data_IF_219876780171
#
_entry.id   IF_219876780171
#
_cell.length_a   1.000
_cell.length_b   1.000
_cell.length_c   1.000
_cell.angle_alpha   90.00
_cell.angle_beta   90.00
_cell.angle_gamma   90.00
#
_symmetry.space_group_name_H-M   'P 1'
#
loop_
_entity.id
_entity.type
_entity.pdbx_description
1 polymer ?
#
# COMPACT_ATOMS: atom_id res chain seq x y z
N UNK A 1 6.21 -8.41 23.92
CA UNK A 1 5.41 -7.02 24.24
C UNK A 1 3.72 -7.78 23.86
N UNK A 2 2.79 -7.55 25.33
CA UNK A 2 1.38 -8.09 25.60
C UNK A 2 0.52 -7.38 24.38
N UNK A 3 -0.28 -7.66 24.14
CA UNK A 3 -1.29 -8.28 22.59
C UNK A 3 -1.74 -6.72 22.58
N UNK A 4 -1.43 -6.07 21.49
CA UNK A 4 -1.38 -5.02 20.28
C UNK A 4 -2.38 -4.20 20.92
N UNK A 5 -2.03 -2.94 21.75
CA UNK A 5 -2.62 -1.99 21.81
C UNK A 5 -1.71 -0.87 20.52
N UNK A 6 -2.36 -0.72 19.58
CA UNK A 6 -1.55 0.03 18.23
C UNK A 6 -2.74 0.17 17.00
N UNK A 7 -2.68 1.20 16.34
CA UNK A 7 -4.00 1.73 15.91
C UNK A 7 -3.20 1.29 14.22
N UNK A 8 -2.12 0.37 14.09
CA UNK A 8 -1.51 0.58 12.83
C UNK A 8 -3.10 -0.24 11.72
N UNK A 9 -3.26 -1.01 12.18
CA UNK A 9 -4.71 -1.24 11.38
C UNK A 9 -5.66 -0.92 10.85
N UNK A 10 -6.17 0.05 11.90
CA UNK A 10 -7.23 1.31 11.64
C UNK A 10 -6.68 2.15 10.21
N UNK A 11 -5.26 2.83 10.86
CA UNK A 11 -4.21 4.03 9.91
C UNK A 11 -4.38 3.10 8.48
N UNK A 12 -4.10 1.88 8.30
CA UNK A 12 -3.81 1.32 7.18
C UNK A 12 -5.36 0.80 6.33
N UNK A 13 -5.99 0.71 7.37
CA UNK A 13 -7.72 0.94 6.47
C UNK A 13 -8.40 2.53 6.27
N UNK A 14 -8.04 3.19 7.09
CA UNK A 14 -7.96 5.09 6.64
C UNK A 14 -7.14 5.07 5.04
N UNK A 15 -5.89 4.69 5.27
CA UNK A 15 -4.96 4.79 4.03
C UNK A 15 -5.91 4.05 3.03
N UNK A 16 -6.52 2.78 2.76
CA UNK A 16 -7.03 1.72 1.39
C UNK A 16 -8.06 2.96 1.28
N UNK A 17 -9.15 3.34 2.35
CA UNK A 17 -10.66 3.80 1.88
C UNK A 17 -10.12 5.25 1.45
N UNK A 18 -8.63 6.28 1.58
CA UNK A 18 -8.05 7.29 0.94
C UNK A 18 -7.64 6.69 -0.35
N UNK A 19 -7.44 5.73 -0.86
CA UNK A 19 -7.09 5.55 -2.40
C UNK A 19 -8.25 5.24 -2.99
N UNK A 20 -9.08 4.61 -2.32
CA UNK A 20 -10.24 4.45 -3.26
C UNK A 20 -11.03 5.98 -3.61
N UNK A 21 -10.90 6.96 -2.62
CA UNK A 21 -11.92 7.99 -2.11
C UNK A 21 -11.40 8.89 -3.90
N UNK A 22 -9.59 9.06 -3.65
CA UNK A 22 -9.02 9.75 -4.72
C UNK A 22 -9.47 9.03 -6.31
N UNK A 23 -9.07 7.76 -6.44
CA UNK A 23 -9.50 6.84 -7.21
C UNK A 23 -10.59 7.27 -8.53
N UNK A 24 -12.11 7.16 -7.07
CA UNK A 24 -13.32 7.90 -7.54
C UNK A 24 -13.46 8.69 -8.57
N UNK A 25 -12.80 10.01 -8.05
CA UNK A 25 -12.97 11.02 -9.06
C UNK A 25 -12.00 11.04 -10.25
N UNK A 26 -10.73 10.19 -10.41
CA UNK A 26 -9.82 9.59 -11.38
C UNK A 26 -10.84 9.33 -11.97
N UNK A 27 -11.65 8.10 -12.04
CA UNK A 27 -12.43 6.80 -12.89
C UNK A 27 -13.62 7.87 -13.15
N UNK A 28 -14.26 8.51 -12.20
CA UNK A 28 -15.43 9.19 -12.83
C UNK A 28 -15.30 10.50 -13.79
N UNK A 29 -14.17 10.79 -13.23
CA UNK A 29 -14.09 12.67 -14.05
C UNK A 29 -13.15 12.57 -14.47
N UNK A 30 -12.00 11.65 -14.82
CA UNK A 30 -10.85 11.99 -15.55
C UNK A 30 -9.56 12.17 -15.10
N UNK A 31 -10.19 13.37 -13.94
CA UNK A 31 -9.28 14.26 -13.15
C UNK A 31 -9.51 14.05 -11.75
N UNK A 32 -8.04 14.62 -10.96
CA UNK A 32 -8.89 14.85 -9.43
C UNK A 32 -8.31 16.01 -8.76
N UNK A 33 -8.90 17.30 -9.68
CA UNK A 33 -8.45 18.33 -9.70
C UNK A 33 -9.79 19.12 -8.48
N UNK A 34 -10.43 18.30 -8.49
CA UNK A 34 -11.55 18.67 -7.52
C UNK A 34 -11.93 17.99 -5.82
N UNK A 35 -10.48 17.13 -6.03
CA UNK A 35 -10.26 16.55 -4.66
C UNK A 35 -10.18 17.74 -3.61
N UNK A 36 -10.50 17.23 -1.96
CA UNK A 36 -10.30 18.55 -1.07
C UNK A 36 -9.00 18.71 -0.99
N UNK A 37 -8.16 17.75 -0.71
CA UNK A 37 -6.77 17.81 -0.32
C UNK A 37 -5.59 18.12 -1.39
N UNK A 38 -6.12 18.08 -2.68
CA UNK A 38 -5.38 18.47 -4.16
C UNK A 38 -5.90 20.22 -3.86
N UNK A 39 -6.97 20.52 -3.66
CA UNK A 39 -7.31 22.06 -3.27
C UNK A 39 -6.38 22.72 -2.25
N UNK A 40 -6.31 21.90 -1.10
CA UNK A 40 -5.83 22.46 0.20
C UNK A 40 -4.18 22.44 0.27
N UNK A 41 -3.51 21.62 -0.80
CA UNK A 41 -2.12 21.91 -0.99
C UNK A 41 -1.64 22.36 -2.16
N UNK A 42 -2.42 23.23 -2.64
CA UNK A 42 -2.25 24.13 -3.78
C UNK A 42 -2.08 23.02 -5.15
N UNK A 43 -2.21 22.12 -5.37
CA UNK A 43 -2.15 21.28 -6.61
C UNK A 43 -0.69 20.68 -6.41
N UNK A 44 -0.90 20.09 -5.04
CA UNK A 44 0.99 19.18 -4.84
C UNK A 44 0.46 18.07 -5.02
N UNK A 45 -0.98 17.61 -3.80
CA UNK A 45 -0.95 15.75 -3.46
C UNK A 45 -1.81 15.83 -3.35
N UNK A 46 -2.45 14.31 -3.99
CA UNK A 46 -4.24 13.95 -3.61
C UNK A 46 -3.77 13.07 -2.35
N UNK A 47 -5.38 12.48 -1.82
CA UNK A 47 -5.39 12.07 -0.69
C UNK A 47 -5.00 10.56 -0.28
N UNK A 48 -5.49 9.95 -1.99
CA UNK A 48 -4.82 8.59 -1.95
C UNK A 48 -3.39 8.28 -2.20
N UNK A 49 -2.61 9.33 -2.72
CA UNK A 49 -0.83 9.25 -2.61
C UNK A 49 -0.57 9.93 -1.01
N UNK A 50 -1.04 10.18 -0.31
CA UNK A 50 -0.98 10.51 1.16
C UNK A 50 -1.35 9.14 2.07
N UNK A 51 -2.39 8.13 1.39
CA UNK A 51 -2.72 6.61 1.91
C UNK A 51 -1.41 6.09 1.75
N UNK A 52 -0.68 6.03 0.09
CA UNK A 52 0.58 5.59 0.03
C UNK A 52 1.14 5.40 0.79
N UNK A 53 1.62 6.74 1.24
CA UNK A 53 2.91 7.20 1.78
C UNK A 53 2.83 6.79 3.20
N UNK A 54 1.64 6.60 3.95
CA UNK A 54 1.24 6.18 4.96
C UNK A 54 1.60 4.60 4.99
N UNK A 55 1.40 4.13 3.90
CA UNK A 55 1.50 2.91 4.12
C UNK A 55 3.05 2.37 3.86
N UNK A 56 4.04 3.00 2.92
CA UNK A 56 5.32 2.80 2.89
C UNK A 56 5.82 3.41 4.41
N UNK A 57 5.25 4.36 5.13
CA UNK A 57 5.90 4.47 6.55
C UNK A 57 5.53 3.37 7.35
N UNK A 58 4.33 2.73 7.61
CA UNK A 58 4.03 1.89 8.54
C UNK A 58 4.78 0.38 7.71
N UNK A 59 4.86 0.20 6.69
CA UNK A 59 5.90 -1.09 6.26
C UNK A 59 7.06 -0.91 6.56
N UNK A 60 7.95 0.62 6.86
CA UNK A 60 9.23 0.25 7.27
C UNK A 60 9.16 0.36 8.21
N UNK A 61 8.43 0.68 8.95
CA UNK A 61 8.14 -0.04 10.93
C UNK A 61 8.16 -0.84 10.72
N UNK A 62 7.23 -1.99 10.52
CA UNK A 62 6.81 -3.37 10.75
C UNK A 62 7.69 -4.41 10.21
N UNK A 63 8.62 -4.18 8.93
CA UNK A 63 9.25 -4.60 8.05
C UNK A 63 10.39 -5.10 8.68
N UNK A 64 10.96 -3.86 9.58
CA UNK A 64 12.26 -3.92 9.67
C UNK A 64 12.00 -4.39 11.21
N UNK A 65 11.16 -4.25 11.93
CA UNK A 65 10.45 -4.96 12.87
C UNK A 65 10.36 -6.21 12.74
N UNK A 66 10.05 -7.24 12.08
CA UNK A 66 9.61 -8.60 11.58
C UNK A 66 10.98 -8.86 11.30
N UNK A 67 12.06 -8.29 10.34
CA UNK A 67 13.13 -8.88 10.07
C UNK A 67 14.28 -9.24 11.51
N UNK A 68 14.41 -7.92 12.13
CA UNK A 68 14.96 -8.25 13.57
C UNK A 68 14.70 -9.64 14.45
N UNK A 69 13.37 -9.61 14.66
CA UNK A 69 12.41 -10.79 15.14
C UNK A 69 12.42 -11.97 14.84
N UNK A 70 12.64 -12.46 13.55
CA UNK A 70 12.78 -13.72 12.52
C UNK A 70 14.15 -13.95 12.16
N UNK A 71 14.66 -15.15 12.99
CA UNK A 71 15.81 -15.97 12.94
C UNK A 71 16.56 -15.96 11.57
N UNK A 72 15.18 -16.44 11.16
CA UNK A 72 16.31 -16.77 9.60
C UNK A 72 15.77 -15.79 8.61
N UNK A 73 16.48 -15.53 7.75
CA UNK A 73 16.48 -14.60 6.43
C UNK A 73 14.93 -15.42 5.38
N UNK A 74 15.32 -16.64 5.26
CA UNK A 74 13.97 -17.33 4.57
C UNK A 74 12.45 -17.35 5.02
N UNK A 75 12.69 -17.26 6.33
CA UNK A 75 11.55 -17.41 7.08
C UNK A 75 11.17 -16.32 7.03
N UNK A 76 11.56 -15.08 7.09
CA UNK A 76 11.39 -13.71 7.05
C UNK A 76 10.79 -13.41 5.27
N UNK A 77 11.19 -13.43 4.67
CA UNK A 77 10.88 -13.72 3.12
C UNK A 77 9.73 -14.56 2.93
N UNK A 78 9.70 -15.55 3.50
CA UNK A 78 8.23 -16.40 3.40
C UNK A 78 7.01 -15.92 4.06
N UNK A 79 7.16 -14.63 5.19
CA UNK A 79 6.40 -14.44 5.73
C UNK A 79 5.67 -13.40 5.02
N UNK A 80 6.56 -12.38 4.31
CA UNK A 80 6.44 -11.33 3.10
C UNK A 80 5.73 -12.45 2.04
N UNK A 81 6.18 -12.97 1.51
CA UNK A 81 5.42 -13.64 0.22
C UNK A 81 4.16 -13.90 0.48
N UNK A 82 3.93 -14.85 1.93
CA UNK A 82 2.60 -15.09 2.14
C UNK A 82 1.65 -13.90 2.40
N UNK A 83 2.16 -12.88 2.39
CA UNK A 83 1.53 -11.69 2.39
C UNK A 83 1.02 -10.81 1.50
N UNK A 84 1.87 -11.37 0.49
CA UNK A 84 1.35 -10.08 -0.89
C UNK A 84 1.09 -10.99 -1.69
N UNK A 85 1.53 -12.00 -2.39
CA UNK A 85 1.27 -13.00 -3.51
C UNK A 85 0.01 -14.00 -3.35
N UNK A 86 -0.49 -14.64 -2.31
CA UNK A 86 -1.64 -15.13 -2.31
C UNK A 86 -2.84 -14.44 -2.79
N UNK A 87 -3.07 -13.27 -2.31
CA UNK A 87 -4.13 -12.27 -2.46
C UNK A 87 -4.29 -11.47 -3.57
N UNK A 88 -2.75 -11.17 -4.20
CA UNK A 88 -2.89 -10.66 -5.45
C UNK A 88 -3.18 -11.70 -6.67
N UNK A 89 -2.95 -12.92 -6.43
CA UNK A 89 -2.77 -14.06 -7.03
C UNK A 89 -4.76 -14.02 -7.79
N UNK A 90 -5.31 -14.32 -6.20
CA UNK A 90 -6.88 -14.09 -6.38
C UNK A 90 -7.14 -12.75 -7.19
N UNK A 91 -6.81 -11.65 -6.87
CA UNK A 91 -7.21 -10.55 -7.23
C UNK A 91 -6.99 -10.58 -8.55
N UNK A 92 -6.23 -11.00 -8.84
CA UNK A 92 -5.73 -11.27 -10.74
C UNK A 92 -6.53 -11.86 -11.32
N UNK A 93 -6.84 -12.93 -10.82
CA UNK A 93 -7.57 -13.98 -11.15
C UNK A 93 -9.30 -13.51 -11.24
N UNK A 94 -9.60 -12.96 -10.30
CA UNK A 94 -11.02 -12.08 -10.33
C UNK A 94 -10.77 -11.30 -11.47
N UNK A 95 -9.67 -10.16 -11.67
CA UNK A 95 -10.12 -9.59 -12.37
C UNK A 95 -9.90 -9.97 -14.22
N UNK A 96 -9.08 -11.13 -14.43
CA UNK A 96 -8.66 -11.73 -15.91
C UNK A 96 -9.46 -12.65 -15.84
N UNK A 97 -10.50 -13.28 -14.76
CA UNK A 97 -11.64 -14.11 -15.63
C UNK A 97 -12.76 -14.17 -14.99
N UNK A 98 -13.21 -13.12 -14.22
CA UNK A 98 -14.75 -12.55 -13.90
C UNK A 98 -15.01 -11.15 -14.30
N UNK A 99 -13.56 -10.08 -14.01
CA UNK A 99 -14.44 -8.62 -14.65
C UNK A 99 -14.19 -8.60 -16.23
N UNK A 100 -13.07 -9.14 -16.61
CA UNK A 100 -12.60 -9.16 -17.98
C UNK A 100 -13.46 -9.73 -18.83
N UNK A 101 -13.80 -10.93 -18.53
CA UNK A 101 -15.06 -12.15 -19.58
C UNK A 101 -16.70 -10.85 -19.37
N UNK A 102 -16.76 -9.60 -18.12
CA UNK A 102 -18.20 -9.55 -17.99
C UNK A 102 -17.84 -7.83 -19.19
N UNK A 103 -16.95 -7.30 -19.26
CA UNK A 103 -16.36 -5.96 -19.91
C UNK A 103 -15.72 -6.27 -21.51
N UNK A 104 -15.48 -7.58 -21.26
CA UNK A 104 -14.86 -7.04 -23.32
C UNK A 104 -15.85 -7.49 -23.85
N UNK A 105 -15.68 -6.72 -25.56
CA UNK A 105 -16.52 -7.06 -26.87
C UNK A 105 -16.34 -8.19 -27.61
N UNK A 106 -15.06 -9.14 -26.98
CA UNK A 106 -14.96 -10.16 -27.88
C UNK A 106 -15.68 -11.32 -27.46
N UNK A 107 -16.45 -12.01 -28.43
CA UNK A 107 -16.70 -13.84 -27.60
C UNK A 107 -16.11 -14.59 -26.76
N UNK A 108 -16.59 -14.86 -25.91
CA UNK A 108 -16.25 -15.72 -24.57
C UNK A 108 -14.67 -16.48 -24.87
N UNK A 109 -15.48 -17.65 -26.23
CA UNK A 109 -14.28 -18.34 -26.56
C UNK A 109 -13.15 -17.98 -27.09
N UNK A 110 -12.97 -16.67 -27.53
CA UNK A 110 -12.05 -15.60 -28.35
C UNK A 110 -11.27 -15.05 -27.37
N UNK A 111 -11.71 -14.91 -26.75
CA UNK A 111 -11.12 -14.18 -25.10
C UNK A 111 -9.96 -15.48 -24.56
N UNK A 112 -10.67 -16.40 -24.26
CA UNK A 112 -10.46 -17.47 -23.41
C UNK A 112 -9.38 -18.33 -23.81
N UNK A 113 -9.15 -17.99 -25.33
CA UNK A 113 -8.36 -18.54 -26.55
C UNK A 113 -6.89 -17.72 -26.74
N UNK A 114 -7.03 -16.26 -25.59
CA UNK A 114 -5.65 -15.48 -26.17
C UNK A 114 -4.76 -15.32 -25.13
N UNK A 115 -3.50 -15.64 -25.20
CA UNK A 115 -2.51 -15.42 -24.07
C UNK A 115 -2.64 -14.36 -22.93
N UNK A 116 -3.41 -13.45 -23.47
CA UNK A 116 -3.60 -12.24 -22.11
C UNK A 116 -4.02 -12.56 -21.08
N UNK A 117 -4.56 -13.00 -20.92
CA UNK A 117 -5.60 -13.06 -19.66
C UNK A 117 -4.50 -13.80 -18.89
N UNK A 118 -3.88 -14.61 -19.25
CA UNK A 118 -2.99 -16.10 -18.52
C UNK A 118 -1.61 -14.49 -18.36
N UNK A 119 -1.26 -14.06 -19.16
CA UNK A 119 -0.17 -13.24 -19.32
C UNK A 119 -0.23 -12.27 -18.07
N UNK A 120 -1.43 -12.21 -18.12
CA UNK A 120 -2.00 -10.76 -17.15
C UNK A 120 -2.13 -11.45 -15.59
N UNK A 121 -2.40 -12.70 -15.67
CA UNK A 121 -2.27 -13.15 -13.81
C UNK A 121 -0.78 -13.53 -13.74
N UNK A 122 -0.28 -14.29 -14.34
CA UNK A 122 1.31 -14.67 -14.38
C UNK A 122 2.29 -13.29 -14.30
N UNK A 123 2.06 -12.25 -15.00
CA UNK A 123 3.03 -11.46 -14.55
C UNK A 123 2.64 -10.65 -13.57
N UNK A 124 1.34 -9.80 -13.51
CA UNK A 124 0.99 -9.24 -12.06
C UNK A 124 1.35 -9.74 -10.78
N UNK A 125 1.25 -11.43 -10.92
CA UNK A 125 1.20 -12.11 -9.69
C UNK A 125 3.31 -12.30 -9.43
N UNK A 126 3.68 -12.30 -10.42
CA UNK A 126 5.33 -12.10 -10.32
C UNK A 126 5.31 -10.71 -10.17
N UNK A 127 4.76 -9.91 -10.16
CA UNK A 127 4.48 -8.31 -9.60
C UNK A 127 5.66 -7.89 -11.15
N UNK A 128 5.15 -8.29 -12.13
CA UNK A 128 5.71 -8.02 -13.64
C UNK A 128 4.18 -6.78 -14.19
N UNK A 129 4.64 -5.65 -13.66
CA UNK A 129 3.30 -4.87 -14.27
C UNK A 129 3.69 -4.06 -15.33
N UNK A 130 4.01 -4.94 -16.31
CA UNK A 130 3.89 -4.68 -17.85
C UNK A 130 3.07 -4.55 -18.34
N UNK A 131 2.69 -5.92 -18.12
CA UNK A 131 1.06 -6.06 -18.44
C UNK A 131 -0.50 -5.45 -18.17
N UNK A 132 -1.51 -4.59 -18.46
CA UNK A 132 -1.49 -3.77 -17.62
C UNK A 132 -2.96 -3.81 -18.50
N UNK A 133 -2.97 -4.75 -19.75
CA UNK A 133 -4.53 -4.63 -20.53
C UNK A 133 -5.00 -5.86 -20.75
N UNK A 134 -5.82 -6.35 -20.54
CA UNK A 134 -6.48 -7.11 -21.69
C UNK A 134 -7.19 -7.30 -22.58
N UNK A 135 -7.60 -8.32 -23.67
CA UNK A 135 -8.06 -8.29 -24.80
C UNK A 135 -9.47 -7.73 -25.27
N UNK A 136 -9.48 -7.02 -26.13
CA UNK A 136 -10.83 -5.92 -25.96
C UNK A 136 -11.95 -5.54 -24.55
N UNK A 137 -11.21 -5.12 -23.85
CA UNK A 137 -11.93 -4.31 -22.81
C UNK A 137 -11.92 -3.39 -23.44
N UNK A 138 -13.39 -3.03 -22.97
CA UNK A 138 -14.17 -1.59 -23.44
C UNK A 138 -15.13 -1.12 -22.26
N UNK A 139 -14.00 -0.10 -21.67
CA UNK A 139 -14.39 0.77 -21.24
C UNK A 139 -14.87 1.79 -21.51
N UNK A 140 -15.36 2.09 -22.87
CA UNK A 140 -15.41 2.51 -23.91
C UNK A 140 -15.81 4.43 -23.54
N UNK A 141 -16.58 4.65 -22.32
CA UNK A 141 -17.14 6.05 -21.92
C UNK A 141 -16.37 6.35 -20.91
N UNK A 142 -15.20 5.34 -20.11
CA UNK A 142 -14.25 5.46 -19.06
C UNK A 142 -13.14 6.67 -19.29
N UNK A 143 -13.31 7.72 -18.29
CA UNK A 143 -11.98 9.19 -18.25
C UNK A 143 -10.88 8.63 -18.30
N UNK A 144 -10.83 7.56 -17.32
CA UNK A 144 -9.65 6.41 -16.33
C UNK A 144 -9.24 5.65 -17.57
N UNK A 145 -9.52 5.55 -18.37
CA UNK A 145 -8.87 4.57 -19.57
C UNK A 145 -9.09 3.17 -19.13
N UNK A 146 -8.51 2.22 -20.08
CA UNK A 146 -8.34 1.12 -19.88
C UNK A 146 -7.93 -0.10 -19.22
N UNK A 147 -7.10 0.40 -18.30
CA UNK A 147 -6.59 -0.41 -17.22
C UNK A 147 -7.58 -1.44 -16.01
N UNK A 148 -7.57 -2.32 -15.80
CA UNK A 148 -8.69 -3.32 -15.28
C UNK A 148 -7.98 -2.94 -13.64
N UNK A 149 -6.71 -1.96 -13.44
CA UNK A 149 -6.45 -2.57 -12.42
C UNK A 149 -4.71 -1.68 -12.17
N UNK A 150 -5.62 -0.46 -12.38
CA UNK A 150 -4.53 0.67 -11.82
C UNK A 150 -3.67 0.47 -10.94
N UNK A 151 -4.17 -0.10 -9.05
CA UNK A 151 -3.58 0.36 -8.16
C UNK A 151 -2.22 -0.81 -7.71
N UNK A 152 -1.83 -1.88 -8.54
CA UNK A 152 -0.89 -2.70 -8.28
C UNK A 152 -0.03 -2.01 -8.49
N UNK A 153 0.85 -1.69 -8.74
CA UNK A 153 1.83 -0.56 -9.10
C UNK A 153 3.03 -0.18 -8.26
N UNK A 154 2.08 -0.35 -6.63
CA UNK A 154 3.02 -0.18 -5.47
C UNK A 154 3.37 -1.25 -5.19
N UNK A 155 3.05 -2.43 -5.40
CA UNK A 155 3.27 -3.78 -4.81
C UNK A 155 4.43 -4.37 -5.16
N UNK A 156 4.98 -3.97 -6.58
CA UNK A 156 6.23 -4.04 -6.87
C UNK A 156 7.33 -3.40 -5.82
N UNK A 157 7.20 -2.31 -5.90
CA UNK A 157 7.99 -1.59 -4.80
C UNK A 157 7.54 -1.80 -3.55
N UNK A 158 6.67 -2.23 -2.73
CA UNK A 158 6.89 -2.32 -1.96
C UNK A 158 7.31 -4.17 -1.45
N UNK A 159 7.37 -5.01 -2.32
CA UNK A 159 8.15 -6.10 -2.24
C UNK A 159 9.94 -5.77 -2.62
N UNK A 160 10.33 -4.75 -3.27
CA UNK A 160 11.72 -4.31 -3.33
C UNK A 160 12.14 -3.87 -2.02
N UNK A 161 11.43 -3.29 -1.18
CA UNK A 161 11.61 -2.71 0.03
C UNK A 161 11.72 -3.87 1.09
N UNK A 162 11.11 -4.35 0.81
CA UNK A 162 11.40 -5.84 1.66
C UNK A 162 12.74 -6.41 1.37
N UNK A 163 12.84 -7.09 0.04
CA UNK A 163 14.45 -7.34 -0.84
C UNK A 163 15.14 -6.16 0.08
N UNK A 164 14.94 -4.74 0.08
CA UNK A 164 16.10 -4.00 0.83
C UNK A 164 16.29 -4.61 2.10
N UNK A 165 15.60 -4.55 2.89
CA UNK A 165 15.68 -4.74 4.03
C UNK A 165 16.38 -6.14 4.26
N UNK A 166 15.89 -6.93 3.76
CA UNK A 166 16.08 -8.31 3.63
C UNK A 166 18.33 -7.93 3.77
N UNK A 167 18.94 -7.56 2.40
CA UNK A 167 20.23 -7.52 2.03
C UNK A 167 20.68 -7.00 3.16
N UNK A 168 19.97 -5.58 3.50
CA UNK A 168 20.59 -4.75 4.93
C UNK A 168 20.96 -5.35 5.94
N UNK A 169 19.57 -6.51 5.94
CA UNK A 169 19.78 -7.05 7.48
C UNK A 169 21.15 -8.33 7.57
N UNK A 170 21.35 -8.74 6.18
CA UNK A 170 22.16 -9.79 6.10
C UNK A 170 23.30 -9.21 6.25
N UNK A 171 23.48 -7.74 5.77
CA UNK A 171 24.73 -7.43 5.90
C UNK A 171 25.04 -6.07 7.15
N UNK A 172 24.25 -6.98 8.21
CA UNK A 172 23.94 -5.95 9.37
C UNK A 172 24.08 -4.34 9.44
N UNK A 173 23.62 -4.28 8.38
CA UNK A 173 23.50 -2.29 8.38
C UNK A 173 22.14 -1.77 8.12
N UNK A 174 20.73 -2.39 9.02
CA UNK A 174 19.90 -1.95 9.66
C UNK A 174 20.27 -1.06 10.93
N UNK A 175 20.67 0.20 10.74
CA UNK A 175 21.36 1.10 11.68
C UNK A 175 20.43 1.88 11.19
N UNK A 176 20.45 2.67 12.65
CA UNK A 176 20.07 4.12 12.52
C UNK A 176 20.36 4.85 11.52
N UNK A 177 22.02 5.13 11.42
CA UNK A 177 22.20 5.97 10.45
C UNK A 177 21.75 5.36 8.90
N UNK A 178 21.67 4.14 8.56
CA UNK A 178 21.71 3.77 7.69
C UNK A 178 20.16 4.22 6.84
N UNK A 179 19.40 3.87 8.32
CA UNK A 179 17.72 4.63 7.78
C UNK A 179 17.49 6.05 7.63
N UNK A 180 18.63 7.01 8.36
CA UNK A 180 18.65 8.52 8.01
C UNK A 180 19.11 8.56 6.60
N UNK A 181 19.98 8.14 6.78
CA UNK A 181 21.02 7.96 4.98
C UNK A 181 19.85 7.59 3.79
N UNK A 182 19.15 6.61 3.70
CA UNK A 182 18.13 6.36 3.04
C UNK A 182 16.76 7.53 3.16
N UNK A 183 16.54 7.56 3.62
CA UNK A 183 15.53 8.76 4.65
C UNK A 183 16.21 10.34 3.49
N UNK A 184 16.97 10.46 3.66
CA UNK A 184 17.99 11.34 3.22
C UNK A 184 17.93 11.75 1.56
N UNK A 185 18.18 10.08 1.57
CA UNK A 185 18.34 9.84 -0.41
C UNK A 185 17.45 10.01 -0.68
N UNK A 186 15.91 9.22 -0.36
CA UNK A 186 14.89 9.60 -0.66
C UNK A 186 13.74 10.93 -1.18
N UNK A 187 14.49 11.84 0.13
CA UNK A 187 14.07 13.41 -0.06
C UNK A 187 14.97 14.11 -1.29
N UNK A 188 16.23 13.36 -1.52
CA UNK A 188 17.14 14.40 -2.62
C UNK A 188 16.20 13.73 -3.77
N UNK A 189 15.86 12.41 -4.26
CA UNK A 189 15.21 11.25 -5.03
C UNK A 189 13.81 12.72 -5.12
N UNK A 190 13.33 13.06 -4.90
CA UNK A 190 11.97 13.45 -4.92
C UNK A 190 12.36 15.26 -4.91
N UNK A 191 13.35 15.88 -4.29
CA UNK A 191 13.57 17.15 -4.79
C UNK A 191 14.31 17.15 -6.44
N UNK A 192 15.02 16.28 -6.40
CA UNK A 192 15.67 16.05 -7.51
C UNK A 192 14.72 15.94 -8.82
N UNK A 193 13.89 14.98 -8.74
CA UNK A 193 12.56 14.82 -9.75
C UNK A 193 11.32 15.87 -9.70
N UNK A 194 11.66 16.70 -9.07
CA UNK A 194 10.52 18.16 -9.08
C UNK A 194 11.32 19.39 -10.18
N UNK A 195 12.77 19.23 -9.82
CA UNK A 195 13.34 20.28 -10.54
C UNK A 195 14.09 19.33 -11.84
N UNK A 196 13.96 18.79 -12.09
CA UNK A 196 14.39 17.97 -13.26
C UNK A 196 13.66 16.31 -13.00
N UNK A 197 13.17 16.36 -14.27
CA UNK A 197 12.45 14.71 -14.48
C UNK A 197 13.19 13.80 -15.05
N UNK A 198 13.96 13.06 -14.25
CA UNK A 198 14.94 11.94 -13.72
C UNK A 198 14.63 11.44 -14.63
N UNK A 199 13.55 10.41 -15.28
CA UNK A 199 13.24 9.64 -16.64
C UNK A 199 13.97 10.17 -17.88
N UNK A 200 14.32 11.42 -17.88
CA UNK A 200 14.82 11.92 -19.03
C UNK A 200 16.19 11.76 -19.25
N UNK A 201 17.03 11.20 -18.33
CA UNK A 201 18.16 11.37 -18.00
C UNK A 201 19.26 9.94 -18.37
N UNK A 202 18.10 9.14 -18.79
CA UNK A 202 19.04 7.62 -18.91
C UNK A 202 18.35 6.61 -17.99
N UNK A 203 18.12 5.55 -18.59
CA UNK A 203 18.22 3.92 -17.85
C UNK A 203 18.39 4.31 -16.43
N UNK A 204 19.13 4.67 -15.61
CA UNK A 204 19.43 4.82 -13.85
C UNK A 204 18.42 5.73 -13.81
N UNK A 205 18.28 6.80 -14.05
CA UNK A 205 17.80 8.15 -13.64
C UNK A 205 15.84 7.45 -13.52
N UNK A 206 15.79 6.68 -14.55
CA UNK A 206 14.36 6.37 -15.16
C UNK A 206 14.25 5.27 -13.81
N UNK A 207 15.09 4.65 -13.38
CA UNK A 207 14.81 3.52 -12.85
C UNK A 207 15.10 4.30 -11.24
N UNK A 208 15.67 5.31 -10.45
CA UNK A 208 15.74 5.82 -9.53
C UNK A 208 14.12 6.53 -9.72
N UNK A 209 13.91 7.50 -10.42
CA UNK A 209 12.44 7.96 -10.62
C UNK A 209 11.41 6.70 -10.18
N UNK A 210 11.22 5.35 -10.58
CA UNK A 210 10.53 5.20 -10.73
C UNK A 210 9.93 4.43 -8.94
N UNK A 211 11.44 4.25 -8.39
CA UNK A 211 11.02 3.72 -6.96
C UNK A 211 12.15 4.34 -5.77
N UNK A 212 12.87 5.22 -5.94
CA UNK A 212 13.69 6.42 -5.41
C UNK A 212 13.05 6.89 -4.38
N UNK A 213 11.89 8.17 -4.74
CA UNK A 213 11.26 8.70 -4.05
C UNK A 213 10.33 8.11 -3.39
N UNK A 214 9.71 7.07 -3.40
CA UNK A 214 8.96 6.38 -2.33
C UNK A 214 9.84 5.73 -1.17
N UNK A 215 11.25 5.55 -1.41
CA UNK A 215 12.62 5.12 -0.31
C UNK A 215 12.05 5.91 1.19
N UNK A 216 11.84 7.13 0.46
CA UNK A 216 12.17 8.86 1.99
C UNK A 216 11.28 7.83 2.89
N UNK A 217 9.51 7.40 2.43
CA UNK A 217 8.89 7.07 3.22
C UNK A 217 9.07 6.00 3.84
N UNK A 218 9.98 5.08 3.35
CA UNK A 218 9.68 3.66 3.84
C UNK A 218 11.19 3.98 5.27
N UNK A 219 11.93 4.11 4.33
CA UNK A 219 12.89 5.30 5.36
C UNK A 219 13.17 5.73 6.56
N UNK A 220 11.64 6.72 6.91
CA UNK A 220 11.13 7.07 7.81
C UNK A 220 10.35 6.41 8.93
N UNK A 221 9.54 5.30 8.51
CA UNK A 221 9.28 4.12 9.19
C UNK A 221 10.14 3.32 9.66
N UNK A 222 11.45 3.14 9.24
CA UNK A 222 12.86 2.53 9.83
C UNK A 222 13.28 3.39 10.98
N UNK A 223 13.50 4.88 10.75
CA UNK A 223 14.17 5.51 11.30
C UNK A 223 13.41 5.33 12.50
N UNK A 224 11.80 5.94 13.09
CA UNK A 224 11.20 5.85 14.04
C UNK A 224 11.10 4.42 14.34
N UNK A 225 10.99 3.03 13.92
CA UNK A 225 11.41 2.15 14.34
C UNK A 225 12.63 1.89 15.48
N UNK A 226 13.34 2.14 14.55
CA UNK A 226 15.08 2.28 15.93
C UNK A 226 15.16 2.78 16.73
N UNK A 227 14.29 4.52 16.20
CA UNK A 227 14.19 5.70 17.47
C UNK A 227 12.89 5.19 18.65
N UNK A 228 12.31 3.84 18.44
CA UNK A 228 11.11 3.36 18.82
C UNK A 228 11.43 3.62 20.83
N UNK A 229 12.41 3.36 21.44
CA UNK A 229 12.79 3.32 22.92
C UNK A 229 12.91 4.64 23.44
N UNK A 230 13.47 5.78 22.13
CA UNK A 230 13.45 6.96 22.84
C UNK A 230 12.59 7.91 22.89
N UNK A 231 12.25 8.58 23.57
CA UNK A 231 11.24 9.49 24.03
C UNK A 231 10.90 10.28 23.16
N UNK A 232 10.90 9.99 21.79
CA UNK A 232 10.93 10.53 20.31
C UNK A 232 8.89 10.90 20.08
N UNK A 233 8.32 9.87 20.29
CA UNK A 233 6.50 10.24 20.32
C UNK A 233 6.11 10.60 21.02
N UNK A 234 6.69 12.29 21.68
CA UNK A 234 6.15 13.53 22.08
C UNK A 234 5.17 14.07 21.52
N UNK A 235 4.24 14.03 21.92
CA UNK A 235 2.68 14.92 21.20
C UNK A 235 3.62 16.51 21.02
N UNK A 236 4.24 16.76 21.70
CA UNK A 236 4.96 18.49 21.47
C UNK A 236 5.44 17.87 19.94
N UNK A 237 6.40 16.77 19.41
CA UNK A 237 7.09 16.58 18.33
C UNK A 237 6.00 16.66 17.53
N UNK A 238 5.01 15.50 17.38
CA UNK A 238 3.97 15.90 16.48
C UNK A 238 3.12 16.84 16.63
N UNK A 239 2.98 18.00 17.42
CA UNK A 239 2.88 19.34 17.24
C UNK A 239 3.18 20.55 16.54
N UNK A 240 4.86 19.88 16.11
CA UNK A 240 5.56 20.75 15.58
C UNK A 240 5.57 19.63 14.49
N UNK A 241 5.46 18.83 14.02
CA UNK A 241 5.38 18.06 12.78
C UNK A 241 4.02 18.36 12.07
N UNK A 242 2.90 18.83 13.22
CA UNK A 242 1.91 19.44 12.41
C UNK A 242 1.98 20.78 11.66
N UNK A 243 2.83 21.39 12.25
CA UNK A 243 3.11 23.01 12.24
C UNK A 243 4.11 22.57 10.76
N UNK A 244 5.02 22.20 10.63
CA UNK A 244 6.08 21.46 9.97
C UNK A 244 5.36 21.18 8.54
N UNK A 245 4.05 20.39 8.39
CA UNK A 245 3.18 19.85 7.28
C UNK A 245 2.41 21.19 6.50
N UNK A 246 1.81 21.70 7.49
CA UNK A 246 1.20 22.97 7.10
C UNK A 246 2.00 23.72 6.66
N UNK A 247 3.03 24.83 7.44
CA UNK A 247 3.84 25.33 6.34
C UNK A 247 4.61 24.75 5.44
N UNK A 248 4.81 23.68 5.02
CA UNK A 248 5.61 22.98 4.24
C UNK A 248 4.38 23.68 2.36
N UNK A 249 2.86 23.45 2.75
CA UNK A 249 1.94 23.86 2.04
C UNK A 249 2.52 25.00 1.12
N UNK A 250 2.43 26.17 1.50
CA UNK A 250 3.03 27.70 0.92
C UNK A 250 4.47 27.40 0.14
N UNK A 251 5.13 26.64 0.43
CA UNK A 251 6.44 27.06 0.30
C UNK A 251 6.47 25.67 -1.28
N UNK A 252 5.11 25.53 -1.24
CA UNK A 252 5.54 23.94 -2.37
C UNK A 252 6.03 22.98 -2.56
N UNK A 253 6.22 22.47 -0.71
CA UNK A 253 7.13 21.27 -0.44
C UNK A 253 6.57 20.13 0.26
N UNK A 254 5.08 19.69 0.00
CA UNK A 254 4.61 18.98 0.93
C UNK A 254 4.86 17.81 0.56
N UNK A 255 5.13 17.38 -0.85
CA UNK A 255 5.59 15.76 -0.88
C UNK A 255 6.90 15.73 -0.11
N UNK A 256 8.14 16.67 -0.68
CA UNK A 256 9.14 16.34 -0.11
C UNK A 256 9.12 16.39 1.46
N UNK A 257 8.59 17.39 2.26
CA UNK A 257 8.62 17.27 3.98
C UNK A 257 7.72 16.46 4.03
N UNK A 258 7.22 15.64 3.48
CA UNK A 258 5.80 14.82 4.25
C UNK A 258 6.77 13.36 4.81
N UNK A 259 7.37 12.60 4.01
CA UNK A 259 8.81 11.59 4.59
C UNK A 259 9.04 12.26 5.91
N UNK A 260 9.40 13.62 6.26
CA UNK A 260 9.52 13.46 7.80
C UNK A 260 8.75 13.91 8.55
N UNK A 261 7.52 15.11 8.21
CA UNK A 261 6.78 15.48 8.96
C UNK A 261 5.25 14.62 8.81
N UNK A 262 5.07 14.01 7.68
CA UNK A 262 3.37 13.48 7.97
C UNK A 262 4.13 11.55 8.17
N UNK A 263 4.49 11.29 7.97
CA UNK A 263 5.35 9.97 8.00
C UNK A 263 5.41 9.85 9.74
N UNK A 264 6.14 11.25 10.13
CA UNK A 264 5.79 11.07 12.02
C UNK A 264 4.97 11.11 12.26
N UNK A 265 3.52 11.98 11.80
CA UNK A 265 2.38 11.60 12.32
C UNK A 265 1.34 11.05 12.29
N UNK A 266 1.65 10.07 11.51
CA UNK A 266 1.01 8.93 11.00
C UNK A 266 1.67 7.55 12.02
N UNK A 267 2.93 7.75 12.18
CA UNK A 267 3.09 6.86 13.30
C UNK A 267 2.95 7.34 14.45
N UNK A 268 2.77 8.27 15.10
CA UNK A 268 3.10 8.70 15.89
C UNK A 268 1.36 9.15 16.21
N UNK A 269 0.09 8.72 15.87
CA UNK A 269 -0.90 8.49 15.84
C UNK A 269 -1.24 7.07 15.84
N UNK A 270 -0.20 5.88 15.28
CA UNK A 270 -0.38 4.49 15.18
C UNK A 270 -0.01 4.38 16.11
N UNK A 271 1.17 4.93 17.49
CA UNK A 271 1.70 3.90 18.34
C UNK A 271 1.15 4.93 19.86
N UNK A 272 0.49 5.85 19.81
CA UNK A 272 0.37 6.70 20.79
C UNK A 272 -0.84 6.27 21.53
N UNK A 273 -0.26 5.45 23.17
CA UNK A 273 -1.73 4.91 24.05
C UNK A 273 -2.05 5.60 24.66
N UNK A 274 -2.29 7.48 24.36
CA UNK A 274 -3.17 8.00 25.06
C UNK A 274 -4.45 8.09 23.93
N UNK A 275 -4.41 7.28 22.79
CA UNK A 275 -5.36 7.46 22.07
C UNK A 275 -6.01 6.05 21.83
N UNK A 276 -7.93 6.11 21.70
CA UNK A 276 -7.87 4.82 21.79
C UNK A 276 -7.67 3.85 20.55
N UNK A 277 -7.79 2.99 21.04
CA UNK A 277 -7.73 1.68 20.32
C UNK A 277 -8.81 1.59 19.42
N UNK A 278 -8.66 1.88 17.84
CA UNK A 278 -9.77 1.65 17.35
C UNK A 278 -9.79 -0.13 16.75
N UNK A 279 -10.99 -0.86 16.86
CA UNK A 279 -10.31 -2.70 16.76
C UNK A 279 -10.83 -2.69 15.53
N UNK A 280 -9.94 -2.12 14.21
CA UNK A 280 -10.08 -2.12 12.38
C UNK A 280 -9.82 -3.55 12.41
N UNK A 281 -8.74 -4.53 13.44
CA UNK A 281 -8.85 -5.71 12.87
C UNK A 281 -9.79 -7.00 13.54
N UNK A 282 -10.55 -6.60 13.99
CA UNK A 282 -11.57 -7.43 14.69
C UNK A 282 -12.36 -8.15 13.78
N UNK A 283 -12.57 -7.59 12.21
CA UNK A 283 -13.05 -8.04 10.96
C UNK A 283 -12.01 -9.17 9.98
N UNK A 284 -10.65 -8.70 10.27
CA UNK A 284 -9.44 -9.06 9.77
C UNK A 284 -8.53 -7.90 9.44
N UNK A 285 -7.53 -8.10 8.39
CA UNK A 285 -6.29 -7.01 7.92
C UNK A 285 -7.20 -6.52 6.77
N UNK A 286 -8.37 -6.33 6.55
CA UNK A 286 -8.66 -5.58 5.11
C UNK A 286 -8.30 -4.89 4.50
N UNK A 287 -7.27 -4.14 4.65
CA UNK A 287 -6.63 -2.99 4.20
C UNK A 287 -6.10 -3.50 2.65
N UNK A 288 -5.48 -4.66 2.73
CA UNK A 288 -4.86 -4.82 1.59
C UNK A 288 -6.08 -5.17 0.63
N UNK A 289 -6.66 -5.68 0.61
CA UNK A 289 -8.04 -6.31 -0.06
C UNK A 289 -8.56 -5.15 -0.53
N UNK A 290 -8.84 -4.26 0.22
CA UNK A 290 -9.79 -3.13 -0.20
C UNK A 290 -8.81 -2.21 -1.33
N UNK A 291 -7.23 -2.25 -0.76
CA UNK A 291 -6.25 -1.81 -1.71
C UNK A 291 -6.62 -2.21 -3.13
N UNK A 292 -6.17 -3.93 -3.41
CA UNK A 292 -6.08 -4.34 -4.49
C UNK A 292 -7.17 -4.48 -5.30
N UNK A 293 -8.93 -4.22 -4.81
CA UNK A 293 -10.15 -4.96 -4.84
C UNK A 293 -10.76 -3.34 -5.51
N UNK A 294 -10.18 -2.13 -4.92
CA UNK A 294 -11.05 -0.79 -4.97
C UNK A 294 -10.95 -0.35 -6.30
N UNK A 295 -9.85 -0.55 -7.30
CA UNK A 295 -9.50 -0.20 -8.67
C UNK A 295 -10.89 -0.46 -9.79
N UNK A 296 -10.49 -2.51 -9.69
CA UNK A 296 -11.59 -3.15 -10.28
C UNK A 296 -13.04 -2.92 -9.97
N UNK A 297 -13.50 -2.46 -9.12
CA UNK A 297 -14.74 -2.54 -8.79
C UNK A 297 -15.07 -0.94 -8.77
N UNK A 298 -14.52 0.07 -8.80
CA UNK A 298 -14.83 1.22 -9.46
C UNK A 298 -14.71 1.27 -11.06
N UNK A 299 -14.11 0.75 -11.60
CA UNK A 299 -14.27 0.47 -12.95
C UNK A 299 -15.33 -0.53 -13.11
N UNK A 300 -15.67 -0.97 -12.50
CA UNK A 300 -16.54 -2.05 -12.72
C UNK A 300 -18.15 -0.82 -12.53
N UNK A 301 -17.91 0.06 -11.91
CA UNK A 301 -19.44 0.84 -11.42
C UNK A 301 -19.74 1.69 -12.22
N UNK A 302 -18.27 2.52 -12.77
CA UNK A 302 -18.53 3.32 -13.72
C UNK A 302 -19.35 2.53 -14.80
N UNK A 303 -18.64 1.26 -15.59
CA UNK A 303 -19.48 1.01 -16.89
C UNK A 303 -20.22 0.21 -16.32
N UNK A 304 -20.78 -0.08 -15.15
CA UNK A 304 -22.19 -0.04 -14.80
C UNK A 304 -23.32 0.95 -14.94
N UNK A 305 -23.12 2.04 -14.80
CA UNK A 305 -23.61 3.46 -14.66
C UNK A 305 -23.17 3.98 -16.21
N UNK A 306 -22.99 3.16 -17.05
CA UNK A 306 -22.87 3.70 -18.92
C UNK A 306 -21.48 4.46 -18.69
N UNK A 307 -20.91 4.89 -18.38
CA UNK A 307 -19.74 5.72 -18.27
C UNK A 307 -20.27 7.45 -17.37
N UNK A 308 -21.10 7.22 -17.07
CA UNK A 308 -21.86 8.53 -16.45
C UNK A 308 -22.03 9.35 -15.47
N UNK A 309 -21.42 8.05 -13.99
CA UNK A 309 -21.26 8.22 -12.50
C UNK A 309 -21.06 9.47 -12.10
N UNK A 310 -21.34 9.99 -11.27
CA UNK A 310 -20.56 10.91 -10.39
C UNK A 310 -19.30 10.42 -9.59
N UNK A 311 -18.81 11.06 -9.55
CA UNK A 311 -17.35 10.53 -8.09
C UNK A 311 -17.70 9.79 -7.12
N UNK A 312 -19.09 10.89 -6.44
CA UNK A 312 -19.08 10.47 -5.11
C UNK A 312 -20.70 8.79 -5.13
N UNK A 313 -21.08 9.08 -6.37
CA UNK A 313 -21.76 7.56 -6.81
C UNK A 313 -20.67 6.60 -6.80
N UNK A 314 -19.89 6.42 -7.56
CA UNK A 314 -18.50 5.60 -7.91
C UNK A 314 -17.87 5.25 -6.44
N UNK A 315 -17.82 5.85 -5.37
CA UNK A 315 -17.27 5.56 -3.87
C UNK A 315 -17.93 5.16 -3.23
N UNK A 316 -19.70 5.64 -2.99
CA UNK A 316 -20.30 5.29 -2.57
C UNK A 316 -20.79 3.56 -2.45
N UNK A 317 -20.77 3.48 -3.45
CA UNK A 317 -21.08 2.06 -3.98
C UNK A 317 -19.88 1.10 -4.09
N UNK A 318 -18.79 1.64 -4.59
CA UNK A 318 -17.56 0.57 -4.61
C UNK A 318 -17.22 0.33 -3.43
N UNK A 319 -16.99 1.04 -2.23
CA UNK A 319 -16.55 1.29 -1.30
C UNK A 319 -17.00 -0.17 -0.72
N UNK A 320 -18.31 -0.14 -0.07
CA UNK A 320 -19.02 -1.75 0.38
C UNK A 320 -18.28 -2.80 -0.35
N UNK A 321 -18.77 -2.40 -1.34
CA UNK A 321 -18.84 -3.81 -3.00
C UNK A 321 -16.83 -4.44 -2.53
N UNK A 322 -16.05 -3.20 -2.48
CA UNK A 322 -14.48 -3.70 -2.49
C UNK A 322 -14.54 -4.00 -1.02
N UNK A 323 -15.16 -3.59 -0.17
CA UNK A 323 -14.84 -3.93 1.18
C UNK A 323 -15.29 -5.47 1.49
N UNK A 324 -16.64 -5.88 0.95
CA UNK A 324 -17.15 -7.25 0.83
C UNK A 324 -16.20 -8.06 -0.03
N UNK A 325 -15.51 -8.11 -0.96
CA UNK A 325 -14.58 -8.23 -1.58
C UNK A 325 -13.08 -8.83 -0.84
N UNK A 326 -12.78 -7.82 -0.05
CA UNK A 326 -11.74 -7.65 0.79
C UNK A 326 -12.28 -8.23 2.06
N UNK A 327 -13.22 -8.57 2.63
CA UNK A 327 -13.64 -9.42 3.80
C UNK A 327 -13.66 -11.17 3.13
N UNK A 328 -13.76 -11.26 2.02
CA UNK A 328 -14.29 -12.56 1.42
C UNK A 328 -12.41 -12.84 0.82
N UNK A 329 -11.86 -11.97 0.19
CA UNK A 329 -10.75 -12.27 0.24
C UNK A 329 -9.76 -12.66 1.51
N UNK A 330 -10.06 -11.95 2.49
CA UNK A 330 -9.03 -12.15 3.68
C UNK A 330 -9.47 -13.52 4.18
N UNK A 331 -10.68 -14.30 4.46
CA UNK A 331 -11.29 -15.46 5.00
C UNK A 331 -11.14 -16.15 4.24
N UNK A 332 -11.34 -16.35 3.20
CA UNK A 332 -10.89 -17.51 2.06
C UNK A 332 -9.60 -17.86 1.14
N UNK A 333 -8.58 -16.62 1.34
CA UNK A 333 -7.22 -16.70 0.62
C UNK A 333 -5.87 -16.09 1.63
N UNK A 334 -6.49 -15.03 2.07
CA UNK A 334 -5.38 -14.08 3.01
C UNK A 334 -4.89 -15.25 4.47
N UNK A 335 -5.91 -15.47 5.10
CA UNK A 335 -5.75 -15.99 6.56
C UNK A 335 -5.41 -17.06 6.54
N UNK A 336 -6.12 -18.45 5.46
CA UNK A 336 -5.54 -20.01 5.30
C UNK A 336 -3.86 -19.58 4.87
N UNK A 337 -3.60 -18.63 4.11
CA UNK A 337 -1.99 -18.76 3.75
C UNK A 337 -1.10 -18.25 4.69
N UNK A 338 -1.30 -16.99 5.81
CA UNK A 338 -1.16 -16.70 6.63
C UNK A 338 -0.74 -17.39 7.71
N UNK A 339 -1.39 -18.38 7.59
CA UNK A 339 -1.32 -19.56 8.66
C UNK A 339 -0.23 -20.42 8.79
N UNK A 340 -0.01 -20.57 7.67
CA UNK A 340 1.61 -21.30 7.13
C UNK A 340 2.90 -20.42 7.34
N UNK A 341 2.65 -19.61 8.03
CA UNK A 341 3.84 -18.83 8.27
C UNK A 341 4.75 -19.72 9.28
N UNK A 342 6.14 -19.62 8.63
CA UNK A 342 7.40 -20.21 9.31
C UNK A 342 7.53 -20.08 10.70
N UNK A 343 7.07 -20.96 11.72
CA UNK A 343 7.67 -20.25 13.13
C UNK A 343 6.57 -20.42 14.15
N UNK A 344 5.16 -20.45 13.74
CA UNK A 344 3.96 -20.05 14.12
C UNK A 344 4.11 -21.17 15.32
N UNK A 345 3.96 -22.49 14.76
CA UNK A 345 3.86 -23.67 15.57
C UNK A 345 4.32 -23.51 17.06
N UNK A 346 5.49 -22.54 17.45
CA UNK A 346 6.35 -23.02 18.81
C UNK A 346 5.80 -21.72 19.63
N UNK A 347 4.79 -20.79 19.80
CA UNK A 347 4.27 -20.22 20.41
C UNK A 347 2.84 -20.91 21.26
N UNK A 348 2.46 -22.08 20.41
CA UNK A 348 1.29 -22.88 20.61
C UNK A 348 1.41 -23.76 21.40
N UNK A 349 2.67 -24.48 21.54
CA UNK A 349 3.18 -25.56 22.53
C UNK A 349 3.36 -25.04 23.82
N UNK A 350 3.81 -23.60 24.26
CA UNK A 350 4.03 -23.32 25.41
C UNK A 350 2.78 -23.29 26.49
N UNK A 351 1.92 -23.28 25.71
CA UNK A 351 0.48 -23.12 26.76
C UNK A 351 0.24 -24.06 27.61
N UNK A 352 0.65 -25.10 27.83
CA UNK A 352 -0.06 -26.48 28.52
C UNK A 352 0.58 -25.73 29.90
N UNK A 353 -0.76 -25.76 30.84
CA UNK A 353 -0.35 -25.71 32.27
C UNK A 353 -0.02 -26.63 32.92
N UNK A 354 1.25 -26.52 33.82
CA UNK A 354 2.16 -27.73 34.57
C UNK A 354 1.14 -28.41 35.29
N UNK A 355 0.82 -29.69 35.42
CA UNK A 355 -0.22 -30.33 35.95
C UNK A 355 0.01 -30.15 37.70
N UNK A 356 -0.97 -29.13 38.51
CA UNK A 356 -0.62 -29.26 39.68
C UNK A 356 -0.22 -30.55 40.28
N UNK A 357 0.78 -30.72 41.49
CA UNK A 357 1.03 -31.75 41.97
C UNK A 357 0.28 -31.35 43.10
N UNK A 358 -0.98 -32.20 43.43
CA UNK A 358 -1.53 -32.40 44.95
C UNK A 358 -0.79 -32.55 46.19
#
# INVERSE_FOLDING_TARGET
>A
MPPRQNNFDALRLVAAISVIFSHSFLIAEGTQNREWLILLTGNQCILGLTGVFIFFAISGFLVTQSFEQTPHPLHYLAKRALRIFPGLFAATLVSAFVLGPLVTTLPLGTYLSRPEPYEYVVGNTLLDQTVHQLPGISFADNPAGLEINGSLWTLRLEFTMYLMVLVLGLLRLLTVRVAFLLLAFGIACLYFEMLYPLEKWGWFFELLSGWGWLVGFFAAGMALYKLRHTRILDGRIALLALAGLVFSVPLRQFITLFPVFGCYLALWLALNPRLPVIPAARFGDLSYGLYIYGWPVEQAVIWLGGGHAAWWQVFSTALPVAAALAFMSWHIVERPMLRLKPGGRRAAAGYAPAPQRA
#
